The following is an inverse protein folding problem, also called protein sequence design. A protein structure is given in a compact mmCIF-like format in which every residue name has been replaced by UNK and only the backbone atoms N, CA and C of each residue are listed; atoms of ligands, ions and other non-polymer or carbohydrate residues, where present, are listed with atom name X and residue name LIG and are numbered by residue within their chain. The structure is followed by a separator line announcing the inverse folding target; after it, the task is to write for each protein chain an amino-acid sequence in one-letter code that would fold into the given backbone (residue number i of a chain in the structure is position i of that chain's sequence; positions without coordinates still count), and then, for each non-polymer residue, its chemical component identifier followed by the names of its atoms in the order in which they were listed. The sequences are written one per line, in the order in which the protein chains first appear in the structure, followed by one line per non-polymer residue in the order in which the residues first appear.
data_IF_736756003654
#
_entry.id   IF_736756003654
#
_cell.length_a   1.000
_cell.length_b   1.000
_cell.length_c   1.000
_cell.angle_alpha   90.00
_cell.angle_beta   90.00
_cell.angle_gamma   90.00
#
_symmetry.space_group_name_H-M   'P 1'
#
loop_
_entity.id
_entity.type
_entity.pdbx_description
1 polymer ?
#
# COMPACT_ATOMS: atom_id res chain seq x y z
N UNK A 1 22.63 18.89 -10.62
CA UNK A 1 22.39 17.70 -9.95
C UNK A 1 21.46 17.33 -10.49
N UNK A 2 21.42 15.64 -11.17
CA UNK A 2 20.53 15.23 -12.04
C UNK A 2 19.53 13.80 -11.17
N UNK A 3 18.78 14.11 -10.60
CA UNK A 3 18.28 12.83 -9.74
C UNK A 3 17.57 11.49 -10.73
N UNK A 4 17.94 10.11 -10.70
CA UNK A 4 17.23 9.52 -10.88
C UNK A 4 15.71 9.20 -10.62
N UNK A 5 15.01 9.51 -9.88
CA UNK A 5 13.47 9.82 -9.41
C UNK A 5 13.46 11.23 -8.25
N UNK A 6 12.08 11.71 -8.44
CA UNK A 6 12.39 12.84 -7.20
C UNK A 6 10.25 12.92 -7.35
N UNK A 7 9.71 13.15 -6.17
CA UNK A 7 8.65 13.36 -6.02
C UNK A 7 8.04 14.53 -6.89
N UNK A 8 6.82 14.47 -7.39
CA UNK A 8 6.06 15.31 -7.92
C UNK A 8 5.19 15.85 -6.86
N UNK A 9 5.29 16.80 -6.37
CA UNK A 9 4.19 17.73 -5.02
C UNK A 9 3.96 19.04 -5.46
N UNK A 10 2.32 19.54 -5.57
CA UNK A 10 2.03 20.51 -5.72
C UNK A 10 1.19 21.21 -4.45
N UNK A 11 -0.04 22.40 -5.33
CA UNK A 11 -0.88 22.64 -4.70
C UNK A 11 -1.77 21.72 -4.10
N UNK A 12 -2.18 20.67 -5.03
CA UNK A 12 -2.67 19.67 -4.58
C UNK A 12 -2.96 18.83 -3.75
N UNK A 13 -1.70 18.46 -3.18
CA UNK A 13 -1.04 17.80 -2.38
C UNK A 13 -1.40 18.21 -0.86
N UNK A 14 -0.73 19.43 -1.46
CA UNK A 14 -0.82 20.89 -0.07
C UNK A 14 -1.99 20.51 0.09
N UNK A 15 -3.34 21.24 -0.28
CA UNK A 15 -4.24 21.15 0.06
C UNK A 15 -5.22 20.15 0.33
N UNK A 16 -4.70 18.88 0.51
CA UNK A 16 -5.48 17.80 0.72
C UNK A 16 -4.98 17.47 1.95
N UNK A 17 -3.55 18.04 2.25
CA UNK A 17 -2.85 17.56 3.62
C UNK A 17 -3.49 18.47 4.45
N UNK A 18 -3.76 20.17 3.88
CA UNK A 18 -4.55 20.72 4.89
C UNK A 18 -6.00 20.52 5.10
N UNK A 19 -6.87 19.78 4.43
CA UNK A 19 -7.76 19.23 4.69
C UNK A 19 -8.00 18.37 6.00
N UNK A 20 -6.93 17.17 6.18
CA UNK A 20 -7.00 16.42 7.01
C UNK A 20 -6.27 17.19 8.16
N UNK A 21 -5.34 17.87 8.30
CA UNK A 21 -5.00 18.65 9.37
C UNK A 21 -5.93 19.77 10.00
N UNK A 22 -6.84 19.82 9.18
CA UNK A 22 -8.22 20.96 9.91
C UNK A 22 -8.90 20.42 10.35
N UNK A 23 -9.29 19.01 9.63
CA UNK A 23 -10.17 18.11 9.75
C UNK A 23 -9.96 17.93 11.76
N UNK A 24 -8.75 17.96 12.46
CA UNK A 24 -8.41 17.09 13.66
C UNK A 24 -8.52 15.61 13.60
N UNK A 25 -8.65 14.88 12.51
CA UNK A 25 -8.29 13.26 12.17
C UNK A 25 -7.35 13.01 11.54
N UNK A 26 -6.26 12.84 11.98
CA UNK A 26 -5.04 12.49 11.30
C UNK A 26 -4.44 11.05 10.85
N UNK A 27 -5.36 10.32 11.40
CA UNK A 27 -5.14 8.79 11.20
C UNK A 27 -6.29 8.50 10.11
N UNK A 28 -6.25 7.10 10.06
CA UNK A 28 -7.64 5.87 9.26
C UNK A 28 -8.66 6.70 9.52
N UNK A 29 -9.20 7.07 8.42
CA UNK A 29 -10.81 8.10 8.21
C UNK A 29 -11.15 7.94 6.97
N UNK A 30 -11.92 9.19 6.69
CA UNK A 30 -12.75 9.50 5.49
C UNK A 30 -12.08 9.61 4.33
N UNK A 31 -10.56 9.67 4.74
CA UNK A 31 -10.15 10.33 3.39
C UNK A 31 -9.07 8.66 2.71
N UNK A 32 -8.59 7.75 3.72
CA UNK A 32 -8.33 6.52 3.07
C UNK A 32 -9.64 5.78 2.52
N UNK A 33 -10.81 6.04 2.86
CA UNK A 33 -11.99 5.60 2.21
C UNK A 33 -12.29 5.75 1.17
N UNK A 34 -12.42 7.19 1.05
CA UNK A 34 -12.28 7.83 -0.13
C UNK A 34 -10.92 7.30 -1.00
N UNK A 35 -9.47 7.52 -0.53
CA UNK A 35 -8.99 6.51 -1.21
C UNK A 35 -9.31 5.04 -1.90
N UNK A 36 -9.51 3.90 -1.45
CA UNK A 36 -9.82 2.92 -1.10
C UNK A 36 -10.82 2.73 -2.59
N UNK A 37 -11.93 3.04 -2.35
CA UNK A 37 -12.95 3.63 -2.99
C UNK A 37 -13.00 3.51 -4.63
N UNK A 38 -11.95 4.48 -5.15
CA UNK A 38 -11.32 5.02 -6.09
C UNK A 38 -10.18 4.60 -6.40
N UNK A 39 -9.50 3.91 -5.85
CA UNK A 39 -8.07 2.86 -6.10
C UNK A 39 -9.13 1.32 -6.19
N UNK A 40 -10.11 1.15 -6.12
CA UNK A 40 -10.71 0.06 -6.36
C UNK A 40 -10.99 0.03 -7.71
N UNK A 41 -12.16 0.83 -7.75
CA UNK A 41 -12.62 1.41 -9.18
C UNK A 41 -11.83 1.60 -10.18
N UNK A 42 -10.34 2.02 -9.81
CA UNK A 42 -9.16 2.09 -11.00
C UNK A 42 -8.99 1.08 -11.54
N UNK A 43 -8.67 -0.09 -10.72
CA UNK A 43 -8.29 -1.46 -10.76
C UNK A 43 -9.69 -2.63 -11.62
N UNK A 44 -10.33 -2.22 -11.49
CA UNK A 44 -11.84 -2.79 -11.58
C UNK A 44 -11.77 -3.63 -10.34
N UNK A 45 -11.83 -3.24 -9.02
CA UNK A 45 -11.81 -4.60 -7.75
C UNK A 45 -12.85 -4.15 -7.10
N UNK A 46 -13.54 -5.42 -6.78
CA UNK A 46 -14.57 -5.16 -5.98
C UNK A 46 -14.64 -4.52 -4.54
N UNK A 47 -13.10 -4.77 -3.85
CA UNK A 47 -12.58 -3.75 -2.78
C UNK A 47 -11.47 -3.67 -2.76
N UNK A 48 -10.80 -2.61 -1.53
CA UNK A 48 -9.48 -2.30 -1.73
C UNK A 48 -9.04 -1.83 -0.06
N UNK A 49 -8.37 -2.36 0.30
CA UNK A 49 -7.66 -2.15 1.88
C UNK A 49 -6.27 -1.48 1.40
N UNK A 50 -6.38 -0.09 2.19
CA UNK A 50 -5.08 1.07 2.19
C UNK A 50 -4.36 0.50 3.52
N UNK A 51 -2.96 0.05 2.92
CA UNK A 51 -1.60 -0.41 4.15
C UNK A 51 -0.56 0.54 4.14
N UNK A 52 0.01 0.35 5.38
CA UNK A 52 1.37 1.36 5.41
C UNK A 52 2.48 1.17 4.44
N UNK A 53 2.01 0.02 3.29
CA UNK A 53 3.12 -0.20 2.35
C UNK A 53 3.30 -1.15 1.64
N UNK A 54 4.06 -1.65 0.67
CA UNK A 54 3.83 -2.59 -0.50
C UNK A 54 3.74 -4.16 0.27
N UNK A 55 4.94 -4.05 0.77
CA UNK A 55 5.80 -5.09 1.96
C UNK A 55 4.32 -5.83 3.18
N UNK A 56 3.38 -4.54 3.91
CA UNK A 56 2.54 -5.29 4.52
C UNK A 56 1.80 -5.74 3.90
N UNK A 57 1.10 -5.06 2.60
CA UNK A 57 0.15 -5.70 1.39
C UNK A 57 0.24 -7.24 1.55
N UNK A 58 1.75 -7.51 1.09
CA UNK A 58 1.95 -8.88 0.76
C UNK A 58 1.97 -9.59 2.15
N UNK A 59 2.39 -9.48 3.04
CA UNK A 59 2.66 -9.82 3.98
C UNK A 59 1.10 -10.10 4.38
N UNK A 60 0.81 -9.04 4.90
CA UNK A 60 -1.22 -9.39 5.07
C UNK A 60 -2.24 -10.66 4.26
N UNK A 61 -1.78 -10.38 2.92
CA UNK A 61 -2.21 -11.36 1.89
C UNK A 61 -2.08 -12.52 2.31
N UNK A 62 -0.55 -12.87 2.41
CA UNK A 62 -0.10 -14.51 2.91
C UNK A 62 -0.81 -14.85 4.03
N UNK A 63 -0.83 -13.91 5.38
CA UNK A 63 -1.84 -14.20 6.39
C UNK A 63 -2.73 -14.79 6.02
N UNK A 64 -3.38 -13.90 5.49
CA UNK A 64 -5.08 -14.34 4.57
C UNK A 64 -5.38 -14.83 4.26
N UNK A 65 -4.29 -15.87 3.94
CA UNK A 65 -4.73 -17.16 2.57
C UNK A 65 -4.08 -18.39 3.59
N UNK A 66 -3.60 -18.08 4.69
CA UNK A 66 -3.08 -18.67 5.94
C UNK A 66 -2.06 -19.67 5.69
N UNK A 67 -1.26 -18.78 4.56
CA UNK A 67 0.24 -19.62 4.42
C UNK A 67 0.82 -19.64 5.46
N UNK A 68 1.69 -20.49 5.79
CA UNK A 68 3.09 -20.75 6.79
C UNK A 68 4.02 -21.86 6.41
N UNK A 69 4.25 -22.11 7.51
CA UNK A 69 5.83 -22.67 7.87
C UNK A 69 5.39 -24.19 6.96
N UNK A 70 6.02 -24.55 5.95
CA UNK A 70 5.91 -25.83 5.03
C UNK A 70 5.35 -25.57 3.96
N UNK A 71 4.97 -24.32 3.60
CA UNK A 71 4.12 -24.21 2.25
C UNK A 71 5.11 -23.58 1.32
N UNK A 72 4.86 -23.68 0.23
CA UNK A 72 5.62 -23.25 -1.06
C UNK A 72 5.10 -22.07 -1.47
N UNK A 73 5.48 -21.13 -1.83
CA UNK A 73 5.64 -19.29 -2.30
C UNK A 73 6.19 -19.51 -3.33
N UNK A 74 6.27 -19.14 -4.99
CA UNK A 74 6.35 -19.21 -6.01
C UNK A 74 7.59 -17.93 -6.11
N UNK A 75 8.35 -17.27 -6.29
CA UNK A 75 8.54 -15.98 -6.23
C UNK A 75 9.85 -15.78 -7.43
N UNK A 76 9.70 -14.74 -8.53
CA UNK A 76 10.78 -14.63 -9.59
C UNK A 76 12.11 -14.45 -8.46
N UNK A 77 13.12 -14.37 -9.45
CA UNK A 77 14.45 -14.68 -8.94
C UNK A 77 15.36 -12.93 -9.07
N UNK A 78 14.47 -12.32 -9.92
CA UNK A 78 14.98 -11.05 -10.69
C UNK A 78 13.41 -9.75 -9.83
N UNK A 79 13.85 -9.60 -8.93
CA UNK A 79 12.52 -9.03 -7.86
C UNK A 79 13.09 -8.18 -6.59
N UNK A 80 12.34 -7.33 -6.34
CA UNK A 80 12.82 -6.25 -5.11
C UNK A 80 12.19 -7.61 -3.42
N UNK A 81 13.47 -7.17 -3.14
CA UNK A 81 13.34 -8.33 -2.00
C UNK A 81 11.98 -8.54 -0.62
N UNK A 82 11.52 -7.56 -1.08
CA UNK A 82 10.03 -7.41 0.05
C UNK A 82 9.19 -8.33 -0.82
N UNK A 83 9.57 -9.18 -2.25
CA UNK A 83 8.27 -10.27 -2.12
C UNK A 83 8.93 -11.64 -1.51
N UNK A 84 9.80 -11.98 -1.56
CA UNK A 84 10.67 -12.76 -0.87
C UNK A 84 10.57 -12.66 0.65
N UNK A 85 11.23 -11.68 1.56
CA UNK A 85 10.60 -11.31 2.36
C UNK A 85 9.69 -11.31 2.92
N UNK A 86 8.51 -10.95 2.35
CA UNK A 86 6.75 -11.13 2.81
C UNK A 86 6.61 -12.76 3.22
N UNK A 87 7.05 -13.64 2.40
CA UNK A 87 7.16 -14.97 2.37
C UNK A 87 7.56 -15.87 2.94
N UNK A 88 9.07 -14.69 3.93
CA UNK A 88 10.20 -15.69 4.47
C UNK A 88 9.52 -15.30 6.24
N UNK A 89 8.69 -14.18 5.89
CA UNK A 89 8.47 -13.66 7.46
C UNK A 89 6.96 -14.28 7.80
N UNK A 90 6.36 -14.45 7.37
CA UNK A 90 4.32 -15.54 7.76
C UNK A 90 4.80 -16.07 8.79
#
# INVERSE_FOLDING_TARGET
MLLVSAPILGFPEKAALAKVVDSGWLTMGDQVRAFEEAFAAVHGAVDCVAVSSCTAALHLILHGLGIGPGDEVLVPSLTFVATANAVLYV
#
